data_IF_892879354231
#
_entry.id   IF_892879354231
#
_cell.length_a   1.000
_cell.length_b   1.000
_cell.length_c   1.000
_cell.angle_alpha   90.00
_cell.angle_beta   90.00
_cell.angle_gamma   90.00
#
_symmetry.space_group_name_H-M   'P 1'
#
loop_
_entity.id
_entity.type
_entity.pdbx_description
1 polymer ?
#
# COMPACT_ATOMS: atom_id res chain seq x y z
N UNK A 1 -52.45 14.06 49.93
CA UNK A 1 -53.91 13.97 49.73
C UNK A 1 -53.57 12.58 50.74
N UNK A 2 -54.55 12.82 52.40
CA UNK A 2 -55.62 13.44 52.89
C UNK A 2 -56.46 13.15 52.29
N UNK A 3 -57.45 12.75 53.30
CA UNK A 3 -58.77 12.40 52.99
C UNK A 3 -58.96 10.71 54.63
N UNK A 4 -59.30 11.02 55.76
CA UNK A 4 -60.10 11.50 56.56
C UNK A 4 -61.39 11.47 56.36
N UNK A 5 -62.37 10.70 56.70
CA UNK A 5 -63.37 10.35 57.58
C UNK A 5 -63.72 10.15 58.66
N UNK A 6 -63.40 10.87 59.74
CA UNK A 6 -64.46 11.54 60.34
C UNK A 6 -64.98 10.31 61.59
N UNK A 7 -64.46 10.43 62.74
CA UNK A 7 -65.06 9.74 64.08
C UNK A 7 -65.92 11.12 64.51
N UNK A 8 -67.51 10.81 64.65
CA UNK A 8 -68.21 11.90 64.94
C UNK A 8 -68.63 11.35 66.31
N UNK A 9 -67.98 12.52 67.21
CA UNK A 9 -68.53 13.11 68.35
C UNK A 9 -69.72 12.45 69.10
N UNK A 10 -69.05 12.38 70.53
CA UNK A 10 -70.62 11.63 71.40
C UNK A 10 -70.06 12.05 72.57
N UNK A 11 -69.80 13.08 73.56
CA UNK A 11 -69.67 13.16 75.10
C UNK A 11 -69.38 11.56 75.92
N UNK A 12 -67.95 11.88 76.46
CA UNK A 12 -67.72 12.23 78.37
C UNK A 12 -67.07 12.32 78.55
N UNK A 13 -66.81 14.01 78.79
CA UNK A 13 -65.88 14.54 79.64
C UNK A 13 -66.49 13.58 81.35
N UNK A 14 -65.56 13.01 81.74
CA UNK A 14 -65.82 12.58 83.37
C UNK A 14 -64.74 12.76 83.92
N UNK A 15 -64.66 13.68 84.82
CA UNK A 15 -63.95 13.38 86.33
C UNK A 15 -62.61 12.73 86.62
N UNK A 16 -61.64 13.72 86.13
CA UNK A 16 -60.33 13.51 86.68
C UNK A 16 -60.58 13.50 88.47
N UNK A 17 -60.68 12.34 89.08
CA UNK A 17 -60.90 11.82 90.75
C UNK A 17 -59.77 12.19 91.05
N UNK A 18 -59.33 12.60 91.96
CA UNK A 18 -58.12 12.63 92.88
C UNK A 18 -58.03 11.44 93.52
N UNK A 19 -56.96 11.14 93.17
CA UNK A 19 -56.85 9.42 93.83
C UNK A 19 -56.54 9.44 95.40
N UNK A 20 -57.50 9.09 96.23
CA UNK A 20 -57.04 8.94 97.97
C UNK A 20 -57.19 7.32 98.23
N UNK A 21 -55.51 6.79 98.30
CA UNK A 21 -55.46 5.53 99.24
C UNK A 21 -56.21 4.92 99.92
N UNK A 22 -57.02 3.77 99.41
CA UNK A 22 -58.12 3.04 100.05
C UNK A 22 -57.41 2.73 101.85
N UNK A 23 -58.31 3.01 102.92
CA UNK A 23 -57.80 2.40 104.11
C UNK A 23 -57.25 1.09 104.36
N UNK A 24 -55.65 1.20 104.38
CA UNK A 24 -55.03 -0.04 104.27
C UNK A 24 -54.69 -0.59 105.69
N UNK A 25 -56.05 -0.72 106.65
CA UNK A 25 -56.16 -1.63 107.73
C UNK A 25 -57.23 -2.70 107.57
N UNK A 26 -57.48 -2.82 106.27
CA UNK A 26 -57.99 -4.23 106.49
C UNK A 26 -56.98 -5.52 105.89
N UNK A 27 -56.46 -6.42 107.08
CA UNK A 27 -56.06 -7.28 106.49
C UNK A 27 -56.54 -8.69 105.73
N UNK A 28 -56.57 -8.55 104.52
CA UNK A 28 -56.80 -9.18 103.53
C UNK A 28 -55.98 -10.19 103.49
N UNK A 29 -56.65 -11.35 104.35
CA UNK A 29 -55.85 -12.76 103.86
C UNK A 29 -55.58 -12.95 102.57
N UNK A 30 -54.18 -13.22 101.90
CA UNK A 30 -54.93 -13.31 100.43
C UNK A 30 -55.13 -14.39 100.00
N UNK A 31 -56.69 -14.43 99.68
CA UNK A 31 -57.23 -15.55 99.31
C UNK A 31 -56.17 -16.15 98.04
N UNK A 32 -55.73 -17.57 97.49
CA UNK A 32 -55.33 -18.30 97.25
C UNK A 32 -55.38 -17.30 95.79
N UNK A 33 -54.69 -16.51 94.95
CA UNK A 33 -54.78 -16.35 93.95
C UNK A 33 -54.80 -17.67 93.12
N UNK A 34 -55.18 -18.49 92.56
CA UNK A 34 -55.40 -19.77 91.63
C UNK A 34 -53.87 -19.63 91.19
N UNK A 35 -53.01 -20.25 91.16
CA UNK A 35 -52.20 -20.47 90.73
C UNK A 35 -52.48 -20.51 88.80
N UNK A 36 -51.80 -19.95 88.29
CA UNK A 36 -52.03 -19.87 86.50
C UNK A 36 -52.34 -21.30 86.50
N UNK A 37 -53.16 -21.81 86.43
CA UNK A 37 -53.32 -23.51 85.72
C UNK A 37 -52.11 -23.73 84.75
N UNK A 38 -51.27 -24.21 84.94
CA UNK A 38 -50.25 -24.76 83.20
C UNK A 38 -51.54 -24.81 82.47
N UNK A 39 -51.85 -24.23 81.54
CA UNK A 39 -52.40 -25.01 80.30
C UNK A 39 -51.60 -26.10 80.31
N UNK A 40 -52.84 -27.17 80.05
CA UNK A 40 -51.77 -28.94 79.71
C UNK A 40 -50.90 -28.26 79.00
N UNK A 41 -49.49 -28.95 78.68
CA UNK A 41 -48.68 -28.82 77.54
C UNK A 41 -49.43 -29.81 76.26
N UNK A 42 -49.33 -29.50 75.17
CA UNK A 42 -50.33 -29.80 74.21
C UNK A 42 -50.30 -30.60 74.47
N UNK A 43 -51.03 -32.01 73.72
CA UNK A 43 -51.23 -33.06 74.20
C UNK A 43 -49.83 -33.68 73.42
N UNK A 44 -49.22 -34.50 73.06
CA UNK A 44 -48.22 -34.82 72.21
C UNK A 44 -48.79 -35.38 71.02
N UNK A 45 -48.41 -35.46 69.99
CA UNK A 45 -49.29 -35.12 68.68
C UNK A 45 -49.44 -36.82 68.61
N UNK A 46 -50.52 -37.13 68.01
CA UNK A 46 -50.92 -38.36 67.53
C UNK A 46 -50.06 -39.04 66.55
N UNK A 47 -49.84 -40.49 67.16
CA UNK A 47 -49.15 -41.13 65.70
C UNK A 47 -49.83 -40.94 64.01
N UNK A 48 -50.61 -40.33 63.55
CA UNK A 48 -51.08 -40.33 62.92
C UNK A 48 -50.09 -38.76 62.06
N UNK A 49 -50.55 -37.78 63.24
CA UNK A 49 -50.16 -36.86 62.83
C UNK A 49 -48.06 -36.49 62.65
N UNK A 50 -47.48 -37.33 63.63
CA UNK A 50 -46.18 -37.77 63.06
C UNK A 50 -45.73 -37.99 61.84
N UNK A 51 -46.77 -38.90 61.69
CA UNK A 51 -46.80 -39.58 60.00
C UNK A 51 -46.94 -38.55 58.92
N UNK A 52 -48.26 -37.79 59.19
CA UNK A 52 -48.41 -36.89 57.87
C UNK A 52 -46.81 -35.46 57.95
N UNK A 53 -46.73 -35.48 59.22
CA UNK A 53 -44.80 -34.06 59.37
C UNK A 53 -44.64 -34.95 59.11
N UNK A 54 -43.64 -36.63 58.76
CA UNK A 54 -43.24 -36.97 58.69
C UNK A 54 -43.15 -37.29 56.44
N UNK A 55 -44.37 -37.16 56.20
CA UNK A 55 -44.16 -37.11 55.01
C UNK A 55 -44.30 -35.83 53.98
N UNK A 56 -44.93 -34.81 54.38
CA UNK A 56 -45.01 -34.23 54.25
C UNK A 56 -43.08 -33.11 54.33
N UNK A 57 -42.60 -33.48 55.32
CA UNK A 57 -40.84 -33.18 55.43
C UNK A 57 -39.95 -33.98 54.10
N UNK A 58 -40.93 -34.79 53.87
CA UNK A 58 -39.93 -36.12 52.50
C UNK A 58 -40.44 -35.68 51.46
N UNK A 59 -41.57 -34.78 51.06
CA UNK A 59 -41.92 -34.03 50.11
C UNK A 59 -41.46 -33.27 49.72
N UNK A 60 -41.18 -32.10 50.85
CA UNK A 60 -40.43 -30.69 50.59
C UNK A 60 -39.23 -30.74 50.74
N UNK A 61 -38.76 -31.56 51.05
CA UNK A 61 -37.04 -32.18 50.97
C UNK A 61 -36.51 -32.75 49.38
N UNK A 62 -37.65 -33.72 49.24
CA UNK A 62 -37.22 -34.04 47.70
C UNK A 62 -37.77 -32.68 46.48
N UNK A 63 -38.23 -31.71 46.81
CA UNK A 63 -38.62 -30.75 45.66
C UNK A 63 -38.09 -29.77 46.16
N UNK A 64 -37.08 -29.43 46.81
CA UNK A 64 -35.89 -28.38 47.44
C UNK A 64 -34.68 -29.00 46.59
N UNK A 65 -34.46 -30.57 47.23
CA UNK A 65 -33.13 -30.80 46.49
C UNK A 65 -33.43 -31.09 45.27
N UNK A 66 -34.60 -31.32 44.13
CA UNK A 66 -35.18 -31.19 43.02
C UNK A 66 -34.74 -29.91 42.30
N UNK A 67 -35.53 -29.15 42.90
CA UNK A 67 -35.24 -27.58 42.44
C UNK A 67 -33.88 -26.74 42.61
N UNK A 68 -32.99 -27.76 43.43
CA UNK A 68 -31.29 -26.76 44.20
C UNK A 68 -30.46 -27.89 43.19
N UNK A 69 -31.06 -28.67 42.34
CA UNK A 69 -30.10 -29.77 41.68
C UNK A 69 -30.28 -29.50 40.14
N UNK A 70 -31.65 -28.82 40.29
CA UNK A 70 -31.48 -28.74 39.08
C UNK A 70 -31.08 -27.18 38.35
N UNK A 71 -31.06 -26.23 39.18
CA UNK A 71 -30.49 -24.49 39.33
C UNK A 71 -28.97 -24.99 39.11
N UNK A 72 -28.71 -25.47 40.23
CA UNK A 72 -26.96 -26.07 40.16
C UNK A 72 -26.58 -26.58 39.05
N UNK A 73 -27.55 -27.57 38.25
CA UNK A 73 -26.89 -28.58 36.69
C UNK A 73 -27.20 -27.57 35.70
N UNK A 74 -28.06 -26.49 35.83
CA UNK A 74 -28.50 -25.16 34.67
C UNK A 74 -27.46 -24.55 34.71
N UNK A 75 -26.63 -23.55 36.12
CA UNK A 75 -25.77 -23.01 35.90
C UNK A 75 -24.70 -23.13 35.43
N UNK A 76 -24.23 -24.92 35.81
CA UNK A 76 -23.17 -25.39 35.50
C UNK A 76 -22.91 -25.86 33.75
N UNK A 77 -24.01 -25.67 33.13
CA UNK A 77 -23.94 -26.38 31.94
C UNK A 77 -23.99 -24.94 31.18
N UNK A 78 -24.72 -23.78 31.53
CA UNK A 78 -24.71 -22.54 31.34
C UNK A 78 -22.95 -22.17 31.37
N UNK A 79 -22.52 -22.14 32.49
CA UNK A 79 -21.19 -21.86 32.60
C UNK A 79 -20.14 -22.50 31.56
N UNK A 80 -20.26 -23.50 31.53
CA UNK A 80 -19.63 -24.87 30.83
C UNK A 80 -19.89 -24.17 28.96
N UNK A 81 -21.03 -24.04 28.71
CA UNK A 81 -21.37 -23.69 27.02
C UNK A 81 -20.65 -22.70 26.96
N UNK A 82 -20.56 -21.36 27.91
CA UNK A 82 -19.99 -20.19 27.84
C UNK A 82 -18.85 -19.90 27.27
N UNK A 83 -17.96 -20.92 28.22
CA UNK A 83 -16.27 -21.28 28.12
C UNK A 83 -16.06 -21.62 26.81
N UNK A 84 -16.59 -22.92 26.52
CA UNK A 84 -16.61 -23.57 25.04
C UNK A 84 -17.01 -22.78 23.98
N UNK A 85 -18.05 -21.62 24.13
CA UNK A 85 -18.42 -20.70 23.03
C UNK A 85 -17.50 -19.89 22.73
N UNK A 86 -16.78 -19.19 24.14
CA UNK A 86 -15.68 -18.65 24.07
C UNK A 86 -14.22 -18.79 23.46
N UNK A 87 -13.75 -20.06 23.74
CA UNK A 87 -12.67 -21.29 23.70
C UNK A 87 -12.79 -21.16 21.73
N UNK A 88 -14.42 -21.33 21.72
CA UNK A 88 -14.16 -21.64 19.40
C UNK A 88 -14.23 -20.66 18.63
N UNK A 89 -14.96 -19.32 19.49
CA UNK A 89 -14.69 -18.21 19.03
C UNK A 89 -13.29 -17.61 19.22
N UNK A 90 -12.42 -17.85 20.33
CA UNK A 90 -11.11 -17.82 19.81
C UNK A 90 -9.95 -18.13 19.08
N UNK A 91 -10.41 -19.23 18.92
CA UNK A 91 -9.94 -20.56 18.07
C UNK A 91 -10.41 -19.85 16.02
N UNK A 92 -11.85 -19.70 16.17
CA UNK A 92 -12.01 -19.00 15.13
C UNK A 92 -11.26 -17.74 14.70
N UNK A 93 -10.89 -17.22 15.67
CA UNK A 93 -10.64 -15.39 15.75
C UNK A 93 -9.07 -15.98 15.16
N UNK A 94 -8.00 -16.44 16.32
CA UNK A 94 -7.03 -16.70 15.53
C UNK A 94 -6.73 -17.63 14.44
N UNK A 95 -7.56 -18.53 13.78
CA UNK A 95 -7.43 -18.84 12.16
C UNK A 95 -7.54 -17.52 11.33
N UNK A 96 -8.60 -16.85 11.49
CA UNK A 96 -8.78 -15.94 10.61
C UNK A 96 -7.63 -15.24 10.79
N UNK A 97 -6.91 -14.19 12.06
CA UNK A 97 -6.09 -14.08 11.83
C UNK A 97 -4.49 -14.37 10.96
N UNK A 98 -4.29 -15.51 11.30
CA UNK A 98 -3.07 -16.35 10.90
C UNK A 98 -3.53 -16.36 9.27
N UNK A 99 -4.95 -16.73 8.49
CA UNK A 99 -5.07 -16.83 7.33
C UNK A 99 -5.30 -15.15 6.41
N UNK A 100 -5.38 -13.96 7.30
CA UNK A 100 -5.08 -13.08 6.65
C UNK A 100 -4.09 -12.82 6.66
N UNK A 101 -3.08 -12.86 7.83
CA UNK A 101 -1.34 -12.60 7.54
C UNK A 101 -0.76 -13.39 6.57
N UNK A 102 -1.15 -14.73 6.15
CA UNK A 102 -0.33 -15.65 5.04
C UNK A 102 -1.06 -14.78 4.31
N UNK A 103 -1.86 -14.37 3.82
CA UNK A 103 -2.91 -13.89 2.41
C UNK A 103 -2.18 -12.30 2.14
N UNK A 104 -2.07 -11.84 3.21
CA UNK A 104 -1.47 -10.37 3.12
C UNK A 104 0.52 -10.45 2.60
N UNK A 105 0.82 -11.20 3.41
CA UNK A 105 2.56 -11.76 2.85
C UNK A 105 2.48 -12.12 1.45
N UNK A 106 1.82 -12.95 1.00
CA UNK A 106 1.15 -13.48 -0.78
C UNK A 106 1.24 -12.38 -1.45
N UNK A 107 0.41 -11.52 -0.89
CA UNK A 107 0.13 -10.20 -1.72
C UNK A 107 1.22 -9.16 -2.08
N UNK A 108 1.95 -8.97 -0.84
CA UNK A 108 2.99 -8.13 -0.39
C UNK A 108 4.29 -8.58 -1.45
N UNK A 109 4.75 -10.28 -1.27
CA UNK A 109 5.27 -11.15 -2.06
C UNK A 109 5.30 -10.83 -3.67
N UNK A 110 4.02 -10.89 -4.01
CA UNK A 110 3.55 -10.87 -5.56
C UNK A 110 3.73 -9.53 -6.06
N UNK A 111 3.40 -8.51 -5.09
CA UNK A 111 3.87 -6.89 -5.17
C UNK A 111 4.60 -6.62 -5.74
N UNK A 112 6.21 -6.93 -4.80
CA UNK A 112 7.46 -6.81 -4.73
C UNK A 112 7.72 -7.48 -5.80
N UNK A 113 7.17 -8.68 -6.45
CA UNK A 113 7.85 -9.58 -7.78
C UNK A 113 7.70 -8.15 -8.76
N UNK A 114 6.20 -8.01 -8.81
CA UNK A 114 6.24 -7.11 -10.05
C UNK A 114 6.39 -6.13 -10.03
N UNK A 115 6.26 -5.34 -8.84
CA UNK A 115 7.46 -4.32 -8.97
C UNK A 115 8.87 -4.61 -9.39
N UNK A 116 9.41 -5.30 -8.95
CA UNK A 116 11.09 -5.48 -9.32
C UNK A 116 11.31 -6.53 -10.68
N UNK A 117 9.69 -7.16 -11.32
CA UNK A 117 9.99 -7.38 -13.00
C UNK A 117 9.83 -5.61 -13.69
N UNK A 118 8.78 -4.72 -12.99
CA UNK A 118 8.73 -3.47 -13.89
C UNK A 118 9.83 -2.66 -13.97
N UNK A 119 10.65 -2.94 -12.70
CA UNK A 119 12.04 -2.05 -12.99
C UNK A 119 12.91 -2.66 -13.58
N UNK A 120 13.35 -4.00 -13.44
CA UNK A 120 14.17 -4.68 -14.30
C UNK A 120 13.86 -4.48 -15.60
N UNK A 121 12.71 -4.00 -16.61
CA UNK A 121 12.61 -3.78 -17.39
C UNK A 121 12.33 -2.03 -17.98
N UNK A 122 12.19 -1.23 -17.06
CA UNK A 122 11.93 0.08 -17.15
C UNK A 122 13.71 0.61 -17.19
N UNK A 123 14.36 0.45 -16.10
CA UNK A 123 15.66 0.47 -15.81
C UNK A 123 16.56 0.89 -17.25
N UNK A 124 16.72 -0.24 -17.74
CA UNK A 124 17.62 -0.61 -19.01
C UNK A 124 17.08 -0.06 -20.02
N UNK A 125 16.02 0.13 -20.28
CA UNK A 125 15.27 1.53 -21.63
C UNK A 125 15.99 2.30 -21.09
N UNK A 126 15.55 2.99 -20.14
CA UNK A 126 16.10 4.91 -19.76
C UNK A 126 17.36 4.74 -20.03
N UNK A 127 18.17 4.14 -19.32
CA UNK A 127 19.92 3.63 -19.47
C UNK A 127 20.56 3.97 -20.71
N UNK A 128 19.58 2.91 -21.72
CA UNK A 128 19.96 3.07 -23.52
C UNK A 128 19.26 3.87 -24.02
N UNK A 129 18.25 5.07 -23.65
CA UNK A 129 18.21 5.94 -24.81
C UNK A 129 19.50 6.79 -24.00
N UNK A 130 19.64 7.16 -22.85
CA UNK A 130 20.89 8.01 -22.65
C UNK A 130 21.94 7.97 -23.16
N UNK A 131 22.84 6.71 -23.08
CA UNK A 131 23.57 5.83 -24.08
C UNK A 131 23.33 6.55 -25.78
N UNK A 132 22.62 5.59 -26.20
CA UNK A 132 22.73 5.76 -27.58
C UNK A 132 22.28 7.35 -27.92
N UNK A 133 21.56 8.23 -27.27
CA UNK A 133 21.08 9.47 -28.17
C UNK A 133 22.88 10.24 -28.27
N UNK A 134 23.83 10.47 -27.68
CA UNK A 134 24.62 10.73 -27.58
C UNK A 134 25.98 9.70 -28.37
N UNK A 135 25.60 8.48 -28.47
CA UNK A 135 26.78 7.68 -29.22
C UNK A 135 26.11 7.93 -30.88
N UNK A 136 24.54 8.26 -30.98
CA UNK A 136 24.17 8.32 -32.44
C UNK A 136 24.44 9.93 -32.68
N UNK A 137 24.83 10.71 -32.09
CA UNK A 137 25.07 12.32 -32.74
C UNK A 137 26.49 11.86 -32.95
N UNK A 138 27.43 11.42 -32.11
CA UNK A 138 28.65 10.97 -31.94
C UNK A 138 29.26 10.76 -33.51
N UNK A 139 28.05 9.12 -33.95
CA UNK A 139 28.21 9.00 -35.33
C UNK A 139 27.94 9.66 -36.45
N UNK A 140 26.53 10.27 -36.11
CA UNK A 140 26.19 11.61 -37.17
C UNK A 140 27.24 12.15 -37.56
N UNK A 141 27.96 12.95 -36.52
CA UNK A 141 28.85 14.14 -36.71
C UNK A 141 29.88 13.55 -37.17
N UNK A 142 30.72 11.69 -36.78
CA UNK A 142 31.90 11.33 -37.51
C UNK A 142 31.10 11.13 -39.35
N UNK A 143 30.07 11.04 -39.55
CA UNK A 143 29.51 10.44 -41.08
C UNK A 143 29.91 11.89 -41.93
N UNK A 144 28.87 12.66 -40.91
CA UNK A 144 29.07 14.02 -41.51
C UNK A 144 30.58 14.92 -42.13
N UNK A 145 31.32 14.50 -41.38
CA UNK A 145 32.92 14.82 -40.96
C UNK A 145 33.58 14.27 -42.20
N UNK A 146 33.31 13.15 -42.01
CA UNK A 146 34.13 12.30 -43.29
C UNK A 146 33.34 12.20 -44.58
N UNK A 147 31.99 12.91 -44.73
CA UNK A 147 31.54 12.55 -46.21
C UNK A 147 32.03 14.31 -46.51
N UNK A 148 32.49 15.79 -45.60
CA UNK A 148 33.08 17.11 -45.92
C UNK A 148 33.87 16.64 -46.94
N UNK A 149 35.27 15.73 -45.64
CA UNK A 149 36.45 15.77 -46.24
C UNK A 149 36.98 15.17 -47.47
N UNK A 150 35.62 14.27 -47.76
CA UNK A 150 35.78 13.25 -49.24
C UNK A 150 35.38 14.40 -50.33
N UNK A 151 34.49 15.07 -49.50
CA UNK A 151 34.04 16.00 -51.25
C UNK A 151 35.29 17.36 -51.17
N UNK A 152 35.79 17.79 -49.90
CA UNK A 152 36.65 18.49 -50.50
C UNK A 152 37.97 18.40 -50.78
N UNK A 153 38.25 16.57 -50.36
CA UNK A 153 39.69 15.92 -51.70
C UNK A 153 39.50 16.19 -52.60
N UNK A 154 38.01 16.34 -53.18
CA UNK A 154 37.54 16.40 -54.70
C UNK A 154 37.18 17.53 -55.17
N UNK A 155 36.84 18.43 -54.25
CA UNK A 155 36.56 19.61 -54.55
C UNK A 155 36.95 20.40 -54.25
N UNK A 156 38.53 21.30 -53.92
CA UNK A 156 39.43 21.82 -52.87
C UNK A 156 38.43 23.43 -53.18
N UNK A 157 38.10 23.49 -54.17
CA UNK A 157 37.74 24.78 -54.15
C UNK A 157 36.50 25.18 -53.51
N UNK A 158 35.61 24.51 -53.02
CA UNK A 158 34.46 24.67 -52.15
C UNK A 158 35.28 25.38 -50.54
N UNK A 159 36.74 25.78 -50.22
CA UNK A 159 37.40 26.19 -49.29
C UNK A 159 37.01 27.59 -49.34
N UNK A 160 37.25 28.14 -50.52
CA UNK A 160 36.66 29.74 -51.37
C UNK A 160 35.99 30.47 -50.65
N UNK A 161 34.80 29.40 -50.37
CA UNK A 161 33.28 30.22 -50.06
C UNK A 161 33.28 30.18 -48.29
N UNK A 162 34.10 29.04 -47.94
CA UNK A 162 34.05 28.92 -46.49
C UNK A 162 35.11 30.20 -45.95
N UNK A 163 35.99 30.40 -46.73
CA UNK A 163 37.04 31.61 -46.37
C UNK A 163 36.44 32.87 -46.83
N UNK A 164 34.88 33.50 -47.96
CA UNK A 164 34.57 34.07 -47.95
C UNK A 164 33.68 34.84 -46.69
N UNK A 165 32.90 33.49 -46.04
CA UNK A 165 31.61 33.92 -45.19
C UNK A 165 32.38 33.87 -44.28
N UNK A 166 33.96 33.68 -43.69
CA UNK A 166 34.62 34.07 -42.33
C UNK A 166 34.68 35.37 -42.31
N UNK A 167 35.45 35.91 -43.86
CA UNK A 167 36.03 37.46 -44.08
C UNK A 167 34.44 38.61 -43.95
N UNK A 168 33.60 37.99 -44.25
CA UNK A 168 32.21 38.62 -44.06
C UNK A 168 31.86 38.77 -42.40
N UNK A 169 32.09 37.93 -41.48
CA UNK A 169 31.98 37.86 -39.90
C UNK A 169 32.80 38.95 -39.44
N UNK A 170 33.54 38.97 -39.66
CA UNK A 170 35.15 40.02 -39.39
C UNK A 170 34.11 41.70 -38.97
N UNK A 171 33.71 41.81 -38.09
CA UNK A 171 33.59 43.24 -37.64
C UNK A 171 34.20 44.58 -38.41
N UNK A 172 35.47 44.57 -38.29
CA UNK A 172 36.01 45.79 -38.95
C UNK A 172 36.99 45.16 -39.69
N UNK A 173 37.28 45.64 -41.50
CA UNK A 173 38.59 45.39 -42.22
C UNK A 173 39.87 46.12 -42.35
N UNK A 174 39.65 46.84 -41.42
CA UNK A 174 41.15 48.12 -41.41
C UNK A 174 42.17 47.41 -40.88
N UNK A 175 41.94 45.89 -40.19
CA UNK A 175 43.43 45.31 -39.72
C UNK A 175 43.82 44.43 -40.64
N UNK A 176 45.33 44.59 -40.40
CA UNK A 176 45.95 43.25 -41.90
C UNK A 176 45.31 41.73 -41.18
N UNK A 177 44.95 41.20 -42.28
CA UNK A 177 43.82 39.67 -41.98
C UNK A 177 44.94 38.71 -42.16
N UNK A 178 45.14 37.95 -41.29
CA UNK A 178 46.15 36.64 -41.13
C UNK A 178 44.82 35.21 -41.41
N UNK A 179 45.33 34.12 -42.35
CA UNK A 179 44.70 33.20 -42.43
C UNK A 179 45.53 32.00 -42.70
N UNK A 180 45.21 31.47 -41.08
CA UNK A 180 46.14 30.37 -41.13
C UNK A 180 44.93 28.51 -41.82
N UNK A 181 45.65 28.39 -42.78
CA UNK A 181 45.21 27.01 -43.71
C UNK A 181 46.20 25.70 -43.68
N UNK A 182 45.42 24.54 -44.26
CA UNK A 182 46.66 23.71 -44.71
C UNK A 182 47.51 23.93 -45.53
N UNK A 183 48.56 23.50 -45.56
CA UNK A 183 50.08 23.63 -46.88
C UNK A 183 49.16 24.00 -47.99
N UNK A 184 48.25 22.89 -48.48
CA UNK A 184 47.61 22.11 -49.58
C UNK A 184 46.74 22.94 -49.73
N UNK A 185 45.92 23.37 -49.16
CA UNK A 185 45.33 24.63 -49.80
C UNK A 185 45.29 26.00 -49.82
N UNK A 186 46.66 26.47 -48.89
CA UNK A 186 46.74 27.44 -49.30
C UNK A 186 47.36 28.06 -50.61
N UNK A 187 47.92 27.03 -51.46
CA UNK A 187 48.17 27.26 -53.01
C UNK A 187 46.90 27.79 -53.45
N UNK A 188 45.33 26.75 -53.63
CA UNK A 188 44.39 27.60 -54.00
C UNK A 188 43.82 28.69 -53.60
N UNK A 189 44.13 29.19 -52.37
CA UNK A 189 43.39 30.48 -52.11
C UNK A 189 43.93 31.59 -52.03
N UNK A 190 45.39 30.98 -52.57
CA UNK A 190 46.53 32.05 -52.61
C UNK A 190 46.21 33.01 -54.23
N UNK A 191 45.91 31.25 -55.16
CA UNK A 191 45.75 31.91 -56.34
C UNK A 191 44.20 33.19 -56.36
N UNK A 192 42.96 32.45 -55.33
CA UNK A 192 41.77 33.00 -55.23
C UNK A 192 41.86 34.74 -54.87
N UNK A 193 43.03 34.75 -53.42
CA UNK A 193 43.04 36.15 -53.20
C UNK A 193 43.71 37.45 -54.08
N UNK A 194 44.42 36.64 -54.61
CA UNK A 194 45.29 37.93 -56.40
C UNK A 194 44.19 38.09 -56.99
N UNK A 195 43.08 37.48 -56.93
CA UNK A 195 42.18 37.47 -58.17
C UNK A 195 41.33 38.80 -57.44
N UNK A 196 41.35 38.80 -55.86
CA UNK A 196 40.54 39.64 -55.12
C UNK A 196 41.00 40.91 -54.53
N UNK A 197 42.27 41.18 -55.28
CA UNK A 197 43.22 42.25 -54.46
C UNK A 197 42.86 42.40 -52.87
N UNK A 198 42.74 41.42 -52.29
CA UNK A 198 42.76 41.07 -51.25
C UNK A 198 44.00 40.80 -49.98
N UNK A 199 44.67 41.86 -49.35
CA UNK A 199 45.64 42.35 -48.61
C UNK A 199 45.77 41.08 -47.51
N UNK A 200 45.65 39.76 -47.67
CA UNK A 200 45.53 38.40 -46.60
C UNK A 200 47.38 38.16 -46.70
N UNK A 201 47.53 38.18 -45.17
CA UNK A 201 48.54 37.51 -45.37
C UNK A 201 48.45 35.78 -44.82
N UNK A 202 49.13 34.96 -45.60
CA UNK A 202 48.82 33.52 -45.43
C UNK A 202 49.95 32.78 -44.50
N UNK A 203 49.39 31.88 -43.26
CA UNK A 203 49.95 31.42 -42.23
C UNK A 203 50.14 29.61 -42.62
N UNK A 204 50.91 28.73 -43.39
CA UNK A 204 50.95 27.60 -43.17
C UNK A 204 50.81 26.25 -41.58
N UNK A 205 49.60 26.23 -41.95
CA UNK A 205 49.50 25.00 -40.33
C UNK A 205 49.32 24.10 -40.54
N UNK A 206 50.28 22.98 -40.23
CA UNK A 206 49.91 21.80 -40.42
C UNK A 206 48.82 20.76 -39.28
N UNK A 207 48.65 21.59 -38.07
CA UNK A 207 47.51 21.30 -37.08
C UNK A 207 46.01 21.25 -38.04
N UNK A 208 45.90 21.96 -38.66
CA UNK A 208 44.33 22.46 -39.58
C UNK A 208 44.15 21.49 -40.39
N UNK A 209 43.33 20.81 -40.71
CA UNK A 209 42.48 19.99 -41.40
C UNK A 209 42.69 20.45 -43.06
N UNK A 210 42.85 20.06 -43.69
CA UNK A 210 42.01 20.23 -45.36
C UNK A 210 40.44 21.06 -45.51
N UNK A 211 40.36 21.76 -46.12
CA UNK A 211 39.15 22.60 -45.61
C UNK A 211 38.50 23.41 -44.89
N UNK A 212 39.47 23.64 -43.68
CA UNK A 212 39.31 24.70 -42.52
C UNK A 212 40.43 25.89 -42.54
N UNK A 213 39.81 26.69 -42.17
CA UNK A 213 40.66 27.76 -41.76
C UNK A 213 40.40 28.86 -40.38
N UNK A 214 41.36 29.30 -39.91
CA UNK A 214 41.43 30.14 -39.27
C UNK A 214 41.37 31.65 -39.61
N UNK A 215 40.52 32.76 -39.05
CA UNK A 215 41.24 34.11 -39.62
C UNK A 215 41.31 34.75 -38.12
N UNK A 216 42.50 35.73 -38.61
CA UNK A 216 42.78 36.19 -37.42
C UNK A 216 42.87 37.61 -37.62
N UNK A 217 42.55 39.05 -37.14
CA UNK A 217 42.35 40.50 -37.67
C UNK A 217 42.05 41.41 -36.32
N UNK A 218 43.07 41.58 -35.60
CA UNK A 218 43.37 42.73 -34.79
C UNK A 218 43.15 41.84 -33.53
N UNK A 219 42.40 41.87 -32.88
CA UNK A 219 41.68 41.55 -31.61
C UNK A 219 40.42 40.45 -31.62
N UNK A 220 39.89 40.18 -33.24
CA UNK A 220 39.25 39.07 -33.50
C UNK A 220 39.92 38.12 -34.09
N UNK A 221 39.19 36.75 -33.72
CA UNK A 221 39.75 35.76 -34.39
C UNK A 221 38.25 34.85 -34.65
N UNK A 222 38.49 34.15 -36.03
CA UNK A 222 37.52 33.40 -36.11
C UNK A 222 38.23 32.17 -36.43
N UNK A 223 37.38 30.77 -35.78
CA UNK A 223 37.70 29.55 -36.43
C UNK A 223 36.32 29.03 -37.24
N UNK A 224 37.12 28.72 -38.26
CA UNK A 224 36.50 28.41 -39.45
C UNK A 224 36.99 27.10 -39.88
N UNK A 225 37.07 26.25 -38.91
CA UNK A 225 37.70 24.60 -38.78
C UNK A 225 35.75 24.32 -38.93
N UNK A 226 36.59 22.66 -39.61
CA UNK A 226 35.35 21.66 -40.10
C UNK A 226 34.96 22.01 -38.69
N UNK A 227 35.33 21.17 -37.59
CA UNK A 227 34.80 20.67 -36.28
C UNK A 227 33.92 21.64 -35.47
N UNK A 228 34.39 23.10 -35.74
CA UNK A 228 33.64 24.29 -35.15
C UNK A 228 32.88 24.56 -35.80
N UNK A 229 32.69 24.65 -37.21
CA UNK A 229 31.50 24.88 -38.26
C UNK A 229 30.17 23.51 -38.13
N UNK A 230 30.52 22.79 -38.23
CA UNK A 230 29.78 21.21 -37.93
C UNK A 230 28.82 21.05 -36.50
N UNK A 231 30.28 21.96 -35.34
CA UNK A 231 29.17 21.95 -34.48
C UNK A 231 28.16 22.68 -34.01
N UNK A 232 28.79 23.95 -34.61
CA UNK A 232 27.46 24.82 -34.82
C UNK A 232 26.42 24.68 -35.95
N UNK A 233 26.46 23.81 -36.65
CA UNK A 233 25.42 23.44 -37.51
C UNK A 233 24.70 22.90 -36.63
N UNK A 234 25.17 21.86 -35.97
CA UNK A 234 24.39 20.46 -35.54
C UNK A 234 23.61 21.61 -34.36
N UNK A 235 24.46 22.49 -33.87
CA UNK A 235 23.73 23.21 -32.66
C UNK A 235 22.66 24.15 -32.91
N UNK A 236 22.45 24.48 -34.32
CA UNK A 236 21.48 25.60 -34.58
C UNK A 236 20.45 24.46 -35.37
N UNK A 237 20.53 23.37 -35.80
CA UNK A 237 19.24 22.30 -36.27
C UNK A 237 18.76 21.88 -34.84
N UNK A 238 19.62 21.70 -33.85
CA UNK A 238 18.86 21.27 -32.74
C UNK A 238 17.90 22.43 -31.73
N UNK A 239 18.05 23.67 -32.57
CA UNK A 239 17.53 24.63 -31.63
C UNK A 239 16.03 24.85 -32.95
N UNK A 240 16.18 24.27 -33.84
CA UNK A 240 15.21 24.87 -34.68
C UNK A 240 14.13 23.48 -34.81
N UNK A 241 14.73 22.39 -34.16
CA UNK A 241 14.24 21.28 -34.16
C UNK A 241 13.88 20.90 -32.74
N UNK A 242 13.28 21.72 -31.77
CA UNK A 242 12.96 21.42 -30.67
C UNK A 242 11.86 20.99 -29.83
N UNK A 243 13.25 19.55 -29.06
CA UNK A 243 12.56 18.65 -28.30
C UNK A 243 11.26 18.48 -28.58
N UNK A 244 10.55 17.01 -29.85
CA UNK A 244 9.21 16.74 -29.94
C UNK A 244 9.27 15.55 -29.03
N UNK A 245 8.66 16.21 -27.83
CA UNK A 245 7.95 15.38 -26.86
C UNK A 245 7.50 15.90 -25.41
N UNK A 246 7.21 17.48 -25.42
CA UNK A 246 6.06 18.32 -24.68
C UNK A 246 4.75 18.12 -24.73
N UNK A 247 4.28 17.67 -26.16
CA UNK A 247 2.67 17.23 -26.69
C UNK A 247 2.34 16.39 -26.16
N UNK A 248 2.96 15.34 -25.78
CA UNK A 248 2.54 13.74 -25.29
C UNK A 248 2.20 13.85 -23.87
N UNK A 249 2.97 14.41 -22.81
CA UNK A 249 2.82 14.30 -21.80
C UNK A 249 1.66 15.04 -20.86
N UNK A 250 0.38 15.72 -21.69
CA UNK A 250 -0.36 16.49 -21.71
C UNK A 250 -1.95 15.17 -21.66
N UNK A 251 -1.93 14.36 -22.09
CA UNK A 251 -2.63 13.48 -23.05
C UNK A 251 -3.14 12.79 -21.53
N UNK A 252 -2.22 12.15 -20.71
CA UNK A 252 -2.32 11.25 -19.42
C UNK A 252 -2.99 11.89 -18.05
N UNK A 253 -3.42 12.96 -18.08
CA UNK A 253 -3.22 13.78 -17.13
C UNK A 253 -4.98 13.93 -16.94
N UNK A 254 -6.10 13.33 -17.96
CA UNK A 254 -7.50 13.31 -17.97
C UNK A 254 -7.92 11.71 -17.07
N UNK A 255 -7.75 11.32 -16.00
CA UNK A 255 -8.66 10.48 -15.01
C UNK A 255 -9.42 11.17 -14.76
N UNK A 256 -10.81 11.00 -14.62
CA UNK A 256 -12.11 11.47 -14.03
C UNK A 256 -11.84 11.00 -12.74
N UNK A 257 -11.87 12.09 -11.54
CA UNK A 257 -11.77 11.80 -10.52
C UNK A 257 -13.70 11.27 -10.15
N UNK A 258 -13.46 10.37 -9.62
CA UNK A 258 -14.79 9.35 -8.96
C UNK A 258 -15.12 10.19 -7.54
N UNK A 259 -15.88 11.21 -7.14
CA UNK A 259 -16.07 11.57 -6.11
C UNK A 259 -16.69 10.49 -4.69
N UNK A 260 -16.70 10.68 -4.19
CA UNK A 260 -17.20 9.76 -2.81
C UNK A 260 -19.01 10.17 -2.83
N UNK A 261 -19.76 9.08 -2.29
CA UNK A 261 -20.71 9.69 -2.10
C UNK A 261 -21.22 9.54 -0.32
N UNK A 262 -21.46 10.87 -0.25
CA UNK A 262 -21.73 11.10 1.05
C UNK A 262 -23.27 10.50 1.25
N UNK A 263 -23.89 10.29 2.82
CA UNK A 263 -24.08 9.80 3.53
C UNK A 263 -25.95 10.46 3.26
N UNK A 264 -26.47 9.77 3.02
CA UNK A 264 -28.08 10.44 3.93
C UNK A 264 -28.60 9.12 3.98
N UNK A 265 -29.19 8.32 5.32
CA UNK A 265 -30.29 7.65 5.57
C UNK A 265 -31.73 8.57 4.93
N UNK A 266 -32.27 6.97 4.77
CA UNK A 266 -33.67 6.88 5.48
C UNK A 266 -34.10 4.96 5.39
N UNK A 267 -34.69 4.98 6.46
CA UNK A 267 -35.02 3.30 6.35
C UNK A 267 -36.24 3.10 5.32
N UNK A 268 -36.21 2.01 5.02
CA UNK A 268 -37.99 1.29 4.79
C UNK A 268 -37.26 -0.10 4.46
N UNK A 269 -38.12 -0.73 5.42
CA UNK A 269 -38.95 -1.94 5.98
C UNK A 269 -39.25 -2.76 5.10
N UNK A 270 -38.42 -4.14 4.51
CA UNK A 270 -39.06 -5.04 3.72
C UNK A 270 -38.32 -6.50 4.21
N UNK A 271 -39.38 -7.09 5.31
CA UNK A 271 -39.73 -8.50 5.27
C UNK A 271 -39.79 -9.49 4.35
N UNK A 272 -39.44 -10.07 3.58
CA UNK A 272 -39.28 -11.30 2.80
C UNK A 272 -38.12 -12.56 3.69
N UNK A 273 -39.52 -13.46 4.39
CA UNK A 273 -38.87 -14.54 4.67
C UNK A 273 -38.50 -15.54 3.70
N UNK A 274 -37.69 -16.62 3.91
CA UNK A 274 -37.70 -17.64 3.35
C UNK A 274 -37.50 -18.27 2.08
N UNK A 275 -36.03 -18.69 1.17
CA UNK A 275 -36.42 -20.24 1.23
C UNK A 275 -34.77 -20.70 0.82
N UNK A 276 -34.30 -21.76 1.76
CA UNK A 276 -33.64 -22.72 1.13
C UNK A 276 -33.26 -22.78 -0.31
N UNK A 277 -32.30 -22.91 -1.31
CA UNK A 277 -31.26 -23.23 -2.33
C UNK A 277 -30.25 -22.18 -2.66
N UNK A 278 -28.97 -22.77 -2.42
CA UNK A 278 -27.90 -23.16 -3.12
C UNK A 278 -26.61 -23.55 -2.74
N UNK A 279 -26.82 -24.38 -1.83
CA UNK A 279 -25.18 -24.72 -1.11
C UNK A 279 -25.05 -25.81 -1.39
N UNK A 280 -24.94 -25.51 -3.61
CA UNK A 280 -24.42 -26.83 -4.58
C UNK A 280 -23.88 -25.91 -5.89
N UNK A 281 -22.72 -25.36 -5.65
CA UNK A 281 -21.99 -24.88 -6.52
C UNK A 281 -20.28 -24.58 -6.03
N UNK A 282 -19.71 -25.48 -5.22
CA UNK A 282 -18.54 -25.27 -4.51
C UNK A 282 -18.00 -26.51 -4.59
N UNK A 283 -18.01 -27.41 -5.74
CA UNK A 283 -17.02 -28.35 -5.61
C UNK A 283 -16.93 -28.75 -7.42
N UNK A 284 -16.67 -27.86 -8.28
CA UNK A 284 -16.21 -28.53 -9.56
C UNK A 284 -14.76 -27.64 -10.33
N UNK A 285 -13.94 -27.16 -9.63
CA UNK A 285 -12.50 -26.91 -9.92
C UNK A 285 -11.45 -27.49 -9.92
N UNK A 286 -11.75 -28.06 -8.82
CA UNK A 286 -9.80 -29.22 -8.08
C UNK A 286 -10.03 -30.29 -8.94
N UNK A 287 -10.04 -30.68 -10.28
CA UNK A 287 -9.50 -31.96 -10.27
C UNK A 287 -8.51 -31.80 -11.58
N UNK A 288 -7.64 -31.34 -11.40
CA UNK A 288 -7.01 -31.65 -12.41
C UNK A 288 -5.29 -32.48 -11.88
N UNK A 289 -5.89 -33.84 -12.00
CA UNK A 289 -4.54 -34.90 -12.04
C UNK A 289 -3.19 -34.19 -12.49
N UNK A 290 -1.84 -34.09 -11.81
CA UNK A 290 -0.78 -34.17 -12.72
C UNK A 290 -0.44 -34.91 -13.87
N UNK A 291 0.25 -34.76 -14.96
CA UNK A 291 0.71 -36.12 -15.77
C UNK A 291 1.71 -36.93 -15.19
N UNK A 292 1.58 -37.77 -14.91
CA UNK A 292 3.02 -38.49 -14.31
C UNK A 292 4.47 -38.26 -15.33
N UNK A 293 4.94 -38.31 -14.43
CA UNK A 293 6.71 -37.86 -14.77
C UNK A 293 7.13 -39.30 -14.76
N UNK A 294 7.43 -39.63 -15.88
CA UNK A 294 8.41 -40.76 -16.88
C UNK A 294 9.80 -40.35 -16.02
N UNK A 295 10.21 -41.14 -15.15
CA UNK A 295 11.51 -41.17 -14.86
C UNK A 295 12.56 -41.88 -15.90
N UNK A 296 12.98 -40.99 -16.31
CA UNK A 296 13.98 -41.67 -17.24
C UNK A 296 15.32 -42.00 -16.73
N UNK A 297 14.76 -43.41 -16.43
CA UNK A 297 16.41 -44.26 -16.10
C UNK A 297 17.78 -44.22 -17.03
N UNK A 298 18.57 -43.19 -16.28
CA UNK A 298 19.85 -43.15 -17.51
C UNK A 298 20.79 -44.82 -16.56
N UNK A 299 20.87 -45.54 -17.71
CA UNK A 299 21.66 -46.59 -17.27
C UNK A 299 23.18 -46.67 -17.49
N UNK A 300 23.44 -46.37 -16.48
CA UNK A 300 25.17 -45.70 -16.57
C UNK A 300 25.86 -47.49 -16.53
N UNK A 301 25.97 -48.08 -17.80
CA UNK A 301 26.73 -48.98 -17.81
C UNK A 301 28.02 -49.00 -16.65
N UNK A 302 28.46 -50.43 -16.17
CA UNK A 302 29.95 -50.69 -15.80
C UNK A 302 31.02 -50.63 -16.26
N UNK A 303 31.46 -50.23 -15.08
CA UNK A 303 33.47 -49.95 -15.92
C UNK A 303 33.70 -51.74 -15.90
N UNK A 304 34.24 -51.33 -17.25
CA UNK A 304 35.47 -52.18 -17.59
C UNK A 304 37.32 -51.83 -17.69
N UNK A 305 37.23 -52.47 -15.94
CA UNK A 305 38.61 -52.44 -15.50
C UNK A 305 39.50 -53.38 -16.93
N UNK A 306 41.12 -53.09 -16.68
CA UNK A 306 41.59 -53.23 -18.25
C UNK A 306 42.28 -54.74 -18.44
N UNK A 307 42.81 -55.14 -19.42
CA UNK A 307 43.99 -56.22 -19.22
C UNK A 307 44.98 -55.91 -20.52
N UNK A 308 46.19 -55.58 -20.52
CA UNK A 308 47.33 -55.49 -21.55
C UNK A 308 47.07 -56.77 -22.72
N UNK A 309 47.52 -56.54 -23.86
CA UNK A 309 48.47 -57.40 -24.43
C UNK A 309 49.40 -56.70 -25.29
N UNK A 310 50.64 -57.28 -26.20
CA UNK A 310 51.55 -57.35 -27.07
C UNK A 310 50.64 -57.46 -28.30
N UNK A 311 51.73 -57.14 -29.41
CA UNK A 311 51.90 -56.99 -30.77
C UNK A 311 52.40 -55.58 -31.20
#
# INVERSE_FOLDING_TARGET
MNGVISVTEGQRLARIQRWLPPDVSIRIEPEPEPEPELAPPPPPPTEEEIAAIKEAARQEGAELGYREGYEAGYQAGRAQAEQEAEQERAERAAREEEWHRFEEQRLAESVTALEGIARALADPLAEAVEVVEPELLALVSTLARRVILAELSIRPELIQKVLDAALKQLPSRNHPVRVQVNPEDQAILEAYARAQDERISWIPDSAIERGGCVVLSGLSRIDARIETRLSQGIEALWGELGVPGSETAAADAHLPATEPPAAAGDAQSNEIAASDRETAARAQIWDATPPAATASTYEIGPPTAGTDDEV
#
